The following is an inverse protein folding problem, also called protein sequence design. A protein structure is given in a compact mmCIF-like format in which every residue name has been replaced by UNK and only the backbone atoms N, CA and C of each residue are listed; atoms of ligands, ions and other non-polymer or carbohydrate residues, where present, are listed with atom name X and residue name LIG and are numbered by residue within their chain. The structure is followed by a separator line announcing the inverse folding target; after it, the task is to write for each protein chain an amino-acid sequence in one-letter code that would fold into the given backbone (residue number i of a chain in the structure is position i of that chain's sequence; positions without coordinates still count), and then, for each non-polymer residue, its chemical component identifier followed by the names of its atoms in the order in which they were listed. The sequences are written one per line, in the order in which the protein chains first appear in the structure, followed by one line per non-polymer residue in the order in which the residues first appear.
data_IF_270105874778
#
_entry.id   IF_270105874778
#
_cell.length_a   1.000
_cell.length_b   1.000
_cell.length_c   1.000
_cell.angle_alpha   90.00
_cell.angle_beta   90.00
_cell.angle_gamma   90.00
#
_symmetry.space_group_name_H-M   'P 1'
#
loop_
_entity.id
_entity.type
_entity.pdbx_description
1 polymer ?
#
# COMPACT_ATOMS: atom_id res chain seq x y z
N UNK A 1 43.33 -15.80 12.06
CA UNK A 1 42.41 -16.16 11.87
C UNK A 1 41.03 -16.25 12.36
N UNK A 2 39.81 -15.87 11.57
CA UNK A 2 38.73 -16.13 12.18
C UNK A 2 38.21 -15.18 13.25
N UNK A 3 37.26 -14.43 13.47
CA UNK A 3 35.54 -14.28 12.49
C UNK A 3 35.35 -13.13 12.31
N UNK A 4 34.74 -12.93 11.23
CA UNK A 4 33.98 -12.01 10.61
C UNK A 4 32.70 -12.85 10.79
N UNK A 5 32.29 -12.87 11.65
CA UNK A 5 30.64 -13.94 11.49
C UNK A 5 30.29 -12.31 10.89
N UNK A 6 29.60 -12.10 9.74
CA UNK A 6 28.40 -11.29 9.52
C UNK A 6 27.45 -11.88 10.52
N UNK A 7 26.28 -10.91 11.46
CA UNK A 7 25.32 -11.73 12.19
C UNK A 7 24.21 -11.56 11.32
N UNK A 8 24.14 -12.74 11.14
CA UNK A 8 22.92 -13.33 10.65
C UNK A 8 21.62 -12.37 10.93
N UNK A 9 20.96 -11.85 10.03
CA UNK A 9 19.67 -10.95 10.11
C UNK A 9 18.83 -12.05 11.00
N UNK A 10 17.59 -11.46 11.85
CA UNK A 10 16.85 -12.81 12.82
C UNK A 10 15.91 -12.53 10.98
N UNK A 11 15.18 -13.70 11.64
CA UNK A 11 14.00 -14.36 10.52
C UNK A 11 13.36 -13.40 10.18
N UNK A 12 13.06 -12.80 8.80
CA UNK A 12 11.82 -12.12 8.18
C UNK A 12 10.58 -12.97 7.42
N UNK A 13 9.15 -13.04 7.68
CA UNK A 13 8.36 -13.59 7.50
C UNK A 13 7.35 -12.63 6.90
N UNK A 14 7.06 -12.96 5.93
CA UNK A 14 6.22 -12.43 5.07
C UNK A 14 4.60 -12.79 5.09
N UNK A 15 3.05 -12.21 5.29
CA UNK A 15 2.07 -12.44 5.19
C UNK A 15 1.52 -12.10 4.65
N UNK A 16 0.21 -12.51 4.07
CA UNK A 16 -0.49 -12.14 2.96
C UNK A 16 -1.99 -12.12 3.71
N UNK A 17 -2.47 -10.78 3.65
CA UNK A 17 -3.94 -10.74 4.98
C UNK A 17 -5.20 -10.88 4.05
N UNK A 18 -5.93 -11.50 3.22
CA UNK A 18 -6.83 -11.27 2.66
C UNK A 18 -7.89 -10.74 3.39
N UNK A 19 -8.69 -9.81 2.96
CA UNK A 19 -9.72 -9.16 3.46
C UNK A 19 -11.00 -8.81 2.23
N UNK A 20 -11.91 -9.57 3.15
CA UNK A 20 -13.48 -9.40 2.45
C UNK A 20 -13.95 -7.89 2.37
N UNK A 21 -14.23 -7.34 1.62
CA UNK A 21 -15.37 -6.12 1.80
C UNK A 21 -16.38 -6.34 1.82
N UNK A 22 -17.69 -5.86 2.63
CA UNK A 22 -18.82 -5.56 2.90
C UNK A 22 -19.17 -5.54 1.61
N UNK A 23 -20.73 -5.95 1.86
CA UNK A 23 -21.94 -5.36 0.93
C UNK A 23 -21.49 -4.11 0.24
N UNK A 24 -22.06 -2.94 1.21
CA UNK A 24 -21.53 -1.72 0.64
C UNK A 24 -20.44 -1.16 0.00
N UNK A 25 -19.09 -1.63 0.17
CA UNK A 25 -17.70 -1.28 -0.27
C UNK A 25 -17.97 -2.01 -1.47
N UNK A 26 -18.29 -3.37 -1.85
CA UNK A 26 -18.52 -4.21 -2.95
C UNK A 26 -19.16 -3.93 -4.02
N UNK A 27 -20.27 -3.22 -3.49
CA UNK A 27 -21.46 -3.08 -4.60
C UNK A 27 -20.71 -0.92 -4.97
N UNK A 28 -20.07 -0.69 -4.41
CA UNK A 28 -19.51 1.07 -4.89
C UNK A 28 -18.32 0.07 -5.45
N UNK A 29 -17.26 -1.09 -5.39
CA UNK A 29 -16.41 -1.11 -6.17
C UNK A 29 -16.81 -1.67 -7.27
N UNK A 30 -17.88 -2.41 -7.13
CA UNK A 30 -18.32 -2.93 -8.94
C UNK A 30 -18.94 -2.14 -9.87
N UNK A 31 -19.54 -1.05 -9.04
CA UNK A 31 -20.19 0.18 -9.70
C UNK A 31 -18.48 0.96 -10.29
N UNK A 32 -18.45 1.18 -9.75
CA UNK A 32 -16.82 2.48 -10.24
C UNK A 32 -16.15 1.04 -11.57
N UNK A 33 -15.68 0.02 -11.06
CA UNK A 33 -15.23 -0.88 -11.90
C UNK A 33 -16.21 -0.92 -13.31
N UNK A 34 -17.19 -1.21 -13.65
CA UNK A 34 -18.05 -0.82 -14.61
C UNK A 34 -18.31 0.22 -14.97
N UNK A 35 -18.60 1.29 -14.32
CA UNK A 35 -18.39 2.72 -15.33
C UNK A 35 -17.07 2.86 -15.72
N UNK A 36 -16.02 2.69 -15.22
CA UNK A 36 -14.32 2.89 -15.85
C UNK A 36 -14.37 2.13 -16.80
N UNK A 37 -14.71 0.32 -16.55
CA UNK A 37 -14.41 0.08 -18.01
C UNK A 37 -15.11 0.32 -19.12
N UNK A 38 -16.49 0.75 -18.83
CA UNK A 38 -17.21 0.93 -19.97
C UNK A 38 -16.50 2.65 -20.34
N UNK A 39 -15.67 3.37 -19.81
CA UNK A 39 -15.42 4.85 -19.62
C UNK A 39 -14.34 4.10 -21.05
N UNK A 40 -13.34 3.44 -20.35
CA UNK A 40 -12.13 2.83 -21.10
C UNK A 40 -12.33 2.39 -22.53
N UNK A 41 -13.36 1.53 -22.38
CA UNK A 41 -13.78 0.90 -23.85
C UNK A 41 -14.11 1.99 -24.75
N UNK A 42 -14.63 3.30 -24.18
CA UNK A 42 -15.39 4.03 -25.27
C UNK A 42 -13.97 5.03 -26.00
N UNK A 43 -13.29 5.33 -24.82
CA UNK A 43 -12.25 6.10 -25.33
C UNK A 43 -11.21 5.31 -25.81
N UNK A 44 -10.81 4.01 -25.92
CA UNK A 44 -9.92 3.31 -26.59
C UNK A 44 -10.11 3.24 -28.17
N UNK A 45 -11.78 2.51 -28.19
CA UNK A 45 -12.24 2.86 -29.51
C UNK A 45 -12.73 4.45 -30.31
N UNK A 46 -12.26 5.45 -29.64
CA UNK A 46 -12.35 6.65 -29.90
C UNK A 46 -10.84 7.14 -30.44
N UNK A 47 -9.78 7.34 -29.56
CA UNK A 47 -8.59 7.45 -29.57
C UNK A 47 -7.73 6.49 -29.75
N UNK A 48 -7.88 5.28 -29.43
CA UNK A 48 -6.70 4.47 -29.84
C UNK A 48 -5.78 3.96 -28.28
N UNK A 49 -5.36 2.60 -27.72
CA UNK A 49 -5.05 2.12 -26.39
C UNK A 49 -3.66 3.50 -25.79
N UNK A 50 -3.01 3.84 -26.85
CA UNK A 50 -1.94 4.52 -26.39
C UNK A 50 -1.99 5.54 -26.43
N UNK A 51 -3.01 6.45 -26.96
CA UNK A 51 -3.82 7.97 -26.18
C UNK A 51 -4.49 8.13 -25.24
N UNK A 52 -4.88 6.41 -24.58
CA UNK A 52 -5.90 6.39 -23.46
C UNK A 52 -4.98 5.99 -22.25
N UNK A 53 -3.59 6.09 -22.18
CA UNK A 53 -2.89 5.74 -20.69
C UNK A 53 -3.81 6.28 -19.85
N UNK A 54 -3.71 7.92 -19.79
CA UNK A 54 -4.08 8.50 -18.69
C UNK A 54 -5.31 8.22 -17.97
N UNK A 55 -6.21 8.00 -18.91
CA UNK A 55 -7.63 7.69 -18.31
C UNK A 55 -7.71 6.38 -17.49
N UNK A 56 -6.79 5.28 -18.08
CA UNK A 56 -6.52 3.81 -17.93
C UNK A 56 -6.13 4.39 -16.43
N UNK A 57 -4.85 4.99 -16.28
CA UNK A 57 -4.26 4.92 -14.80
C UNK A 57 -5.18 5.74 -13.63
N UNK A 58 -5.73 6.57 -13.87
CA UNK A 58 -6.90 7.33 -13.05
C UNK A 58 -8.28 5.74 -13.06
N UNK A 59 -8.65 5.63 -14.04
CA UNK A 59 -9.36 4.18 -13.61
C UNK A 59 -8.65 3.28 -12.42
N UNK A 60 -7.78 2.82 -12.89
CA UNK A 60 -6.85 1.44 -11.54
C UNK A 60 -6.89 2.43 -10.48
N UNK A 61 -6.47 3.87 -10.27
CA UNK A 61 -6.35 4.49 -9.14
C UNK A 61 -7.64 4.91 -8.62
N UNK A 62 -8.50 4.65 -9.08
CA UNK A 62 -9.77 4.74 -8.28
C UNK A 62 -10.14 3.33 -7.60
N UNK A 63 -10.43 2.70 -8.76
CA UNK A 63 -10.32 0.91 -8.27
C UNK A 63 -9.11 1.19 -6.88
N UNK A 64 -8.19 1.38 -6.81
CA UNK A 64 -7.52 1.02 -5.50
C UNK A 64 -7.85 2.34 -4.42
N UNK A 65 -8.12 3.30 -4.81
CA UNK A 65 -8.89 3.92 -3.49
C UNK A 65 -9.99 3.36 -2.98
N UNK A 66 -10.53 2.66 -3.50
CA UNK A 66 -12.10 2.07 -3.26
C UNK A 66 -12.03 0.68 -2.62
N UNK A 67 -10.45 -0.32 -2.59
CA UNK A 67 -10.39 -1.28 -1.47
C UNK A 67 -9.40 -0.51 -0.64
N UNK A 68 -8.44 0.69 -0.91
CA UNK A 68 -7.92 1.31 0.29
C UNK A 68 -9.11 2.11 1.48
N UNK A 69 -9.88 2.41 1.26
CA UNK A 69 -11.01 3.49 1.66
C UNK A 69 -12.06 4.29 1.19
N UNK A 70 -13.38 3.80 0.66
CA UNK A 70 -14.42 4.61 -0.05
C UNK A 70 -14.09 5.86 -0.03
N UNK A 71 -14.17 6.68 1.36
CA UNK A 71 -13.70 8.23 1.64
C UNK A 71 -12.25 8.62 0.30
N UNK A 72 -11.89 8.09 0.26
CA UNK A 72 -10.61 8.11 -1.14
C UNK A 72 -10.86 8.79 -2.16
N UNK A 73 -12.50 7.99 -2.75
CA UNK A 73 -13.32 8.35 -4.04
C UNK A 73 -13.36 10.54 -3.44
N UNK A 74 -13.02 10.95 -4.04
CA UNK A 74 -13.36 12.45 -4.08
C UNK A 74 -14.91 12.56 -4.77
N UNK A 75 -16.07 11.63 -4.56
CA UNK A 75 -17.35 11.87 -5.05
C UNK A 75 -17.94 12.69 -4.33
N UNK A 76 -18.86 13.39 -4.62
CA UNK A 76 -19.90 14.55 -4.23
C UNK A 76 -20.68 13.86 -3.05
N UNK A 77 -20.59 12.04 -3.37
CA UNK A 77 -22.06 11.42 -2.55
C UNK A 77 -21.03 10.71 -1.69
N UNK A 78 -19.79 10.15 -1.37
CA UNK A 78 -19.00 9.72 -0.45
C UNK A 78 -18.24 10.71 0.19
N UNK A 79 -18.87 11.17 1.70
CA UNK A 79 -18.71 12.02 3.06
C UNK A 79 -17.27 11.66 3.44
N UNK A 80 -16.59 11.61 3.16
CA UNK A 80 -15.42 11.16 4.04
C UNK A 80 -15.25 11.58 5.54
N UNK A 81 -14.73 10.31 5.80
CA UNK A 81 -14.87 9.58 7.44
C UNK A 81 -16.39 9.09 7.93
N UNK A 82 -17.09 8.74 6.75
CA UNK A 82 -18.42 8.54 7.04
C UNK A 82 -18.27 6.55 6.69
N UNK A 83 -17.62 6.51 5.29
CA UNK A 83 -17.77 5.92 4.34
C UNK A 83 -16.89 3.89 5.82
N UNK A 84 -17.45 3.21 5.44
CA UNK A 84 -17.03 2.07 6.28
C UNK A 84 -15.76 1.62 4.97
N UNK A 85 -14.61 0.89 5.52
CA UNK A 85 -13.61 0.14 5.14
C UNK A 85 -13.62 -0.71 5.66
N UNK A 86 -13.74 -2.14 5.02
CA UNK A 86 -13.15 -3.24 5.64
C UNK A 86 -11.72 -3.45 5.61
N UNK A 87 -10.66 -2.81 5.00
CA UNK A 87 -9.61 -2.89 5.40
C UNK A 87 -8.65 -1.97 6.36
N UNK A 88 -9.46 -1.16 6.87
CA UNK A 88 -9.40 0.10 7.67
C UNK A 88 -9.52 -0.64 8.88
N UNK A 89 -10.71 -1.60 8.81
CA UNK A 89 -10.95 -2.30 10.41
C UNK A 89 -10.08 -3.52 10.89
N UNK A 90 -9.76 -4.38 9.49
CA UNK A 90 -8.37 -5.27 10.03
C UNK A 90 -7.23 -4.79 10.23
N UNK A 91 -7.17 -3.64 9.87
CA UNK A 91 -5.92 -2.58 9.88
C UNK A 91 -6.31 -2.99 11.59
N UNK A 92 -6.78 -2.07 12.58
CA UNK A 92 -7.15 -1.78 13.68
C UNK A 92 -7.34 -3.14 14.69
N UNK A 93 -7.86 -3.65 13.96
CA UNK A 93 -7.75 -5.23 14.72
C UNK A 93 -6.69 -5.69 15.03
N UNK A 94 -5.43 -5.53 13.79
CA UNK A 94 -4.42 -5.86 13.94
C UNK A 94 -3.55 -4.97 15.26
N UNK A 95 -3.50 -3.72 14.94
CA UNK A 95 -2.57 -2.65 15.21
C UNK A 95 -2.64 -2.79 16.64
N UNK A 96 -4.32 -3.05 17.61
CA UNK A 96 -4.37 -2.37 18.72
C UNK A 96 -3.87 -3.94 19.36
N UNK A 97 -4.33 -5.05 19.10
CA UNK A 97 -4.16 -5.75 20.14
C UNK A 97 -2.19 -5.97 19.95
N UNK A 98 -1.26 -5.22 18.82
CA UNK A 98 0.05 -5.98 18.84
C UNK A 98 0.64 -4.10 19.11
N UNK A 99 -0.15 -3.58 19.59
CA UNK A 99 0.42 -2.35 20.52
C UNK A 99 0.33 -3.08 22.01
N UNK A 100 -0.63 -3.09 22.51
CA UNK A 100 -0.87 -3.82 23.67
C UNK A 100 0.33 -4.66 24.16
N UNK A 101 0.72 -5.76 22.95
CA UNK A 101 1.69 -6.29 23.20
C UNK A 101 3.28 -5.67 23.44
N UNK A 102 3.37 -4.62 23.04
CA UNK A 102 4.11 -3.77 23.04
C UNK A 102 5.33 -3.94 21.94
N UNK A 103 4.55 -4.28 20.41
CA UNK A 103 5.22 -4.64 19.53
C UNK A 103 5.52 -3.04 18.98
N UNK A 104 6.51 -2.76 17.75
CA UNK A 104 6.40 -1.76 16.61
C UNK A 104 6.49 -1.56 15.57
N UNK A 105 5.62 -1.18 14.99
CA UNK A 105 4.80 -1.41 14.03
C UNK A 105 5.26 -0.31 12.69
N UNK A 106 5.52 -0.15 11.74
CA UNK A 106 5.66 0.66 10.39
C UNK A 106 4.79 0.52 9.53
N UNK A 107 3.73 0.93 9.35
CA UNK A 107 2.71 1.27 8.43
C UNK A 107 2.74 2.11 7.28
N UNK A 108 3.14 1.31 5.82
CA UNK A 108 3.09 1.84 4.37
C UNK A 108 2.03 1.91 3.83
N UNK A 109 1.08 2.94 3.22
CA UNK A 109 0.55 3.22 1.74
C UNK A 109 0.81 4.68 1.29
N UNK A 110 0.66 4.49 -0.33
CA UNK A 110 0.91 4.87 -1.46
C UNK A 110 0.30 6.19 -0.99
N UNK A 111 -0.97 6.39 -0.64
CA UNK A 111 -2.11 7.66 -0.87
C UNK A 111 -1.36 8.62 1.09
N UNK A 112 -1.34 9.36 1.07
CA UNK A 112 -1.43 10.14 2.15
C UNK A 112 -2.50 10.43 3.13
N UNK A 113 -3.66 10.95 1.95
CA UNK A 113 -5.05 11.29 2.57
C UNK A 113 -5.02 9.50 3.81
N UNK A 114 -4.95 8.32 2.81
CA UNK A 114 -5.56 7.05 3.49
C UNK A 114 -4.54 7.34 5.25
N UNK A 115 -2.76 7.45 5.03
CA UNK A 115 -2.60 8.05 6.48
C UNK A 115 -3.00 8.91 7.21
N UNK A 116 -3.59 9.79 6.65
CA UNK A 116 -4.73 10.70 7.58
C UNK A 116 -5.89 10.14 8.29
N UNK A 117 -6.84 9.04 7.81
CA UNK A 117 -7.26 7.84 8.00
C UNK A 117 -6.97 7.45 9.00
N UNK A 118 -5.99 6.85 8.47
CA UNK A 118 -5.39 5.56 10.24
C UNK A 118 -4.85 6.65 11.04
N UNK A 119 -4.42 7.42 11.00
CA UNK A 119 -4.26 8.97 11.99
C UNK A 119 -5.21 9.02 12.76
N UNK A 120 -6.13 9.16 12.07
CA UNK A 120 -7.92 9.55 12.94
C UNK A 120 -8.35 8.20 14.18
N UNK A 121 -7.82 6.77 13.24
CA UNK A 121 -8.65 5.77 14.15
C UNK A 121 -7.02 5.32 14.94
N UNK A 122 -5.89 5.93 14.70
CA UNK A 122 -5.41 5.99 16.13
C UNK A 122 -5.12 6.66 16.89
N UNK A 123 -5.34 8.18 16.69
CA UNK A 123 -5.71 9.09 17.88
C UNK A 123 -7.25 8.26 18.63
N UNK A 124 -8.29 8.22 17.92
CA UNK A 124 -9.61 7.28 18.68
C UNK A 124 -9.31 6.80 19.41
N UNK A 125 -7.97 5.50 19.25
CA UNK A 125 -7.67 4.51 19.50
C UNK A 125 -6.72 4.78 21.11
N UNK A 126 -6.48 6.00 20.77
CA UNK A 126 -5.28 6.28 22.12
C UNK A 126 -3.71 6.00 22.01
N UNK A 127 -3.65 5.53 20.49
CA UNK A 127 -2.00 5.40 19.77
C UNK A 127 -1.52 6.40 19.32
N UNK A 128 -0.14 6.08 20.22
CA UNK A 128 0.90 7.18 19.72
C UNK A 128 1.53 6.61 18.59
N UNK A 129 1.50 7.67 18.17
CA UNK A 129 2.20 7.60 16.66
C UNK A 129 2.95 8.60 15.96
N UNK A 130 3.80 8.50 14.90
CA UNK A 130 4.14 9.32 13.88
C UNK A 130 4.40 9.46 12.46
N UNK A 131 4.30 10.23 11.90
CA UNK A 131 3.82 10.61 10.30
C UNK A 131 5.41 10.86 9.38
N UNK A 132 5.78 10.41 8.81
CA UNK A 132 6.64 10.78 7.47
C UNK A 132 6.11 10.79 6.39
N UNK A 133 6.05 12.03 5.35
CA UNK A 133 5.83 12.09 3.97
C UNK A 133 6.56 13.31 3.61
N UNK A 134 6.31 13.42 2.20
CA UNK A 134 7.61 14.47 1.67
C UNK A 134 6.91 15.71 1.68
N UNK A 135 5.62 15.89 2.36
CA UNK A 135 5.84 17.14 3.47
C UNK A 135 6.65 17.47 4.83
N UNK A 136 6.82 16.33 5.39
CA UNK A 136 7.84 16.00 6.89
C UNK A 136 9.20 17.06 6.80
N UNK A 137 8.90 18.11 7.42
CA UNK A 137 10.05 19.01 7.74
C UNK A 137 11.17 18.29 8.76
N UNK A 138 10.56 17.77 9.66
CA UNK A 138 11.22 17.75 11.15
C UNK A 138 11.51 16.11 11.01
N UNK A 139 12.15 15.34 9.76
CA UNK A 139 12.54 13.90 9.91
C UNK A 139 13.38 13.60 10.30
N UNK A 140 14.35 13.68 11.13
CA UNK A 140 15.11 13.40 12.38
C UNK A 140 14.31 13.26 13.62
N UNK A 141 13.29 14.20 14.31
CA UNK A 141 12.78 14.08 14.99
C UNK A 141 11.78 13.08 15.20
N UNK A 142 10.91 12.78 14.30
CA UNK A 142 10.32 11.89 13.88
C UNK A 142 10.55 10.39 13.82
N UNK A 143 11.87 10.34 13.38
CA UNK A 143 12.82 8.90 13.26
C UNK A 143 13.08 8.75 14.76
N UNK A 144 13.59 9.84 15.17
CA UNK A 144 13.63 9.79 17.17
C UNK A 144 13.05 9.12 17.23
N UNK A 145 11.72 9.79 17.80
CA UNK A 145 10.80 9.59 18.69
C UNK A 145 10.37 8.09 18.18
N UNK A 146 10.14 7.53 17.33
CA UNK A 146 9.76 5.87 16.90
C UNK A 146 10.81 5.11 17.35
N UNK A 147 11.99 5.48 17.24
CA UNK A 147 13.66 4.72 17.71
C UNK A 147 13.60 4.69 18.39
N UNK A 148 13.64 5.55 19.37
CA UNK A 148 13.72 5.41 20.86
C UNK A 148 12.53 5.33 21.77
N UNK A 149 11.28 4.79 21.11
CA UNK A 149 10.40 3.63 21.53
C UNK A 149 9.67 4.65 22.30
N UNK A 150 9.22 6.02 22.14
CA UNK A 150 8.50 7.13 22.25
C UNK A 150 6.93 6.75 22.17
N UNK A 151 7.17 6.31 20.87
CA UNK A 151 5.30 6.18 20.23
C UNK A 151 6.07 4.91 19.38
N UNK A 152 4.80 3.91 19.44
CA UNK A 152 4.41 2.25 18.99
C UNK A 152 4.00 2.66 17.43
N UNK A 153 3.76 3.58 16.36
CA UNK A 153 3.44 3.17 15.21
C UNK A 153 4.36 4.29 14.68
N UNK A 154 4.76 3.93 13.49
CA UNK A 154 5.11 5.19 12.02
C UNK A 154 4.19 4.87 10.94
N UNK A 155 3.62 6.21 10.63
CA UNK A 155 3.03 6.13 9.08
C UNK A 155 3.94 6.63 8.28
N UNK A 156 3.89 5.75 6.74
CA UNK A 156 5.10 6.14 6.30
C UNK A 156 4.28 6.30 4.96
N UNK A 157 4.45 7.49 3.98
CA UNK A 157 4.11 7.20 2.66
C UNK A 157 5.25 6.95 1.76
N UNK A 158 5.32 5.89 0.85
CA UNK A 158 5.98 5.41 -0.11
C UNK A 158 7.34 6.22 -0.70
N UNK A 159 6.67 7.19 -1.52
CA UNK A 159 7.83 8.59 -2.03
C UNK A 159 8.55 9.29 -0.57
N UNK A 160 7.99 9.08 0.15
CA UNK A 160 8.89 9.99 1.36
C UNK A 160 10.22 8.62 1.99
N UNK A 161 9.37 7.39 1.65
CA UNK A 161 10.29 6.00 1.67
C UNK A 161 11.73 6.05 1.43
N UNK A 162 12.10 6.46 0.16
CA UNK A 162 13.01 6.59 -0.74
C UNK A 162 14.42 7.27 -0.71
N UNK A 163 14.22 7.43 0.81
CA UNK A 163 15.63 7.68 1.49
C UNK A 163 16.05 6.72 2.56
N UNK A 164 17.43 6.29 2.77
CA UNK A 164 17.75 5.37 3.28
C UNK A 164 17.72 5.31 4.76
N UNK A 165 16.68 5.45 5.33
CA UNK A 165 15.90 5.11 6.68
C UNK A 165 16.46 4.02 7.27
N UNK A 166 16.94 3.78 8.60
CA UNK A 166 17.30 2.84 9.49
C UNK A 166 16.29 2.79 10.44
N UNK A 167 15.15 1.52 10.88
CA UNK A 167 14.09 1.32 11.39
C UNK A 167 14.10 -0.07 12.22
N UNK A 168 14.93 -0.41 12.53
CA UNK A 168 15.32 -1.44 13.42
C UNK A 168 14.80 -1.46 14.71
N UNK A 169 13.69 -0.10 15.14
CA UNK A 169 13.06 -0.44 16.57
C UNK A 169 11.46 -1.04 15.48
N UNK A 170 11.56 -1.12 14.54
CA UNK A 170 10.45 -2.25 14.63
C UNK A 170 10.42 -3.39 14.03
N UNK A 171 9.70 -4.21 14.70
CA UNK A 171 9.75 -6.03 14.62
C UNK A 171 8.49 -6.28 13.85
N UNK A 172 7.59 -5.15 12.98
CA UNK A 172 6.35 -5.79 12.52
C UNK A 172 6.38 -4.40 11.06
N UNK A 173 5.68 -5.41 10.06
CA UNK A 173 5.53 -3.91 8.95
C UNK A 173 4.59 -4.29 8.14
N UNK A 174 3.87 -3.53 8.00
CA UNK A 174 2.02 -3.78 7.78
C UNK A 174 2.32 -3.06 6.02
N UNK A 175 2.09 -3.26 4.68
CA UNK A 175 1.90 -2.62 3.76
C UNK A 175 0.14 -2.61 3.40
N UNK A 176 -0.55 -1.65 3.75
CA UNK A 176 -1.86 -1.71 3.53
C UNK A 176 -1.99 -1.61 2.13
N UNK A 177 -1.46 -1.15 1.29
CA UNK A 177 -1.73 -1.27 -0.36
C UNK A 177 -1.16 -1.85 -0.84
N UNK A 178 -1.26 -2.69 -1.77
CA UNK A 178 0.54 -3.21 -2.87
C UNK A 178 0.96 -2.92 -4.12
N UNK A 179 1.88 -2.81 -3.95
CA UNK A 179 2.34 -1.68 -4.90
C UNK A 179 2.91 -2.40 -5.91
N UNK A 180 2.77 -1.50 -7.57
CA UNK A 180 3.13 -2.05 -8.73
C UNK A 180 4.96 -2.53 -8.92
N UNK A 181 5.27 -2.23 -8.00
CA UNK A 181 7.01 -2.51 -8.15
C UNK A 181 7.03 -3.64 -6.39
N UNK A 182 7.16 -4.80 -6.84
CA UNK A 182 7.75 -5.85 -5.69
C UNK A 182 8.63 -5.39 -4.71
N UNK A 183 10.11 -4.81 -5.79
CA UNK A 183 11.00 -4.51 -5.58
C UNK A 183 11.03 -3.16 -4.85
N UNK A 184 9.73 -2.27 -4.92
CA UNK A 184 10.22 -0.77 -3.92
C UNK A 184 9.52 -1.66 -2.55
N UNK A 185 8.40 -2.42 -2.32
CA UNK A 185 8.23 -2.85 -1.06
C UNK A 185 8.71 -3.81 -0.49
N UNK A 186 9.59 -5.03 -1.58
CA UNK A 186 10.98 -5.01 -0.40
C UNK A 186 11.70 -4.26 0.42
N UNK A 187 11.86 -2.64 -0.67
CA UNK A 187 12.99 -2.29 -0.18
C UNK A 187 12.55 -1.14 1.33
N UNK A 188 10.96 -1.20 0.84
CA UNK A 188 10.19 -0.30 2.25
C UNK A 188 10.23 -1.60 3.79
N UNK A 189 10.10 -2.97 3.65
CA UNK A 189 10.15 -3.89 4.70
C UNK A 189 11.94 -3.70 5.32
N UNK A 190 12.68 -3.69 4.36
CA UNK A 190 14.15 -3.98 4.29
C UNK A 190 14.67 -2.97 5.26
N UNK A 191 13.95 -1.97 5.60
CA UNK A 191 14.03 -0.36 6.40
C UNK A 191 14.08 -1.22 7.97
N UNK A 192 13.25 -2.09 8.13
CA UNK A 192 13.04 -2.80 9.60
C UNK A 192 13.97 -4.21 9.89
N UNK A 193 14.71 -4.65 8.82
CA UNK A 193 14.86 -5.72 8.36
C UNK A 193 16.69 -5.29 7.78
N UNK A 194 16.88 -4.86 8.80
CA UNK A 194 18.14 -4.37 8.76
C UNK A 194 19.49 -5.29 9.71
N UNK A 195 20.88 -4.57 9.39
CA UNK A 195 21.99 -4.81 10.52
C UNK A 195 21.81 -3.76 11.64
N UNK A 196 21.21 -4.93 12.86
CA UNK A 196 21.29 -4.00 14.24
C UNK A 196 19.32 -4.11 14.79
N UNK A 197 18.84 -4.72 13.89
CA UNK A 197 17.67 -6.00 14.14
C UNK A 197 18.07 -6.65 15.55
N UNK A 198 17.11 -6.87 16.13
CA UNK A 198 17.77 -8.03 17.00
C UNK A 198 16.26 -9.14 17.16
N UNK A 199 15.37 -8.35 16.57
CA UNK A 199 13.83 -9.64 16.74
C UNK A 199 13.32 -9.65 14.97
N UNK A 200 12.66 -11.21 15.31
CA UNK A 200 12.33 -11.62 13.52
C UNK A 200 10.85 -10.58 13.14
N UNK A 201 11.01 -10.00 12.47
CA UNK A 201 10.32 -8.86 11.45
C UNK A 201 9.13 -9.82 10.85
N UNK A 202 8.10 -9.08 10.94
CA UNK A 202 6.74 -9.30 10.16
C UNK A 202 6.55 -8.48 9.15
N UNK A 203 6.26 -9.14 7.87
CA UNK A 203 5.69 -8.39 6.93
C UNK A 203 4.28 -8.45 6.69
N UNK A 204 3.03 -8.26 6.88
CA UNK A 204 2.08 -7.79 6.79
C UNK A 204 1.65 -7.14 4.98
N UNK A 205 0.83 -7.89 4.35
CA UNK A 205 0.62 -7.64 2.98
C UNK A 205 -1.46 -7.46 3.08
N UNK A 206 -1.76 -6.33 3.51
CA UNK A 206 -3.47 -6.10 3.45
C UNK A 206 -4.01 -6.31 2.10
N UNK A 207 -4.71 -7.01 1.55
CA UNK A 207 -4.91 -7.68 0.35
C UNK A 207 -6.35 -7.59 0.36
N UNK A 208 -6.94 -6.71 -0.75
CA UNK A 208 -8.72 -7.20 -0.54
C UNK A 208 -9.09 -8.16 -2.19
N UNK A 209 -9.93 -8.82 -1.15
CA UNK A 209 -10.33 -10.37 -1.78
C UNK A 209 -11.51 -9.73 -3.45
N UNK A 210 -11.39 -10.51 -4.26
CA UNK A 210 -12.26 -9.69 -5.36
C UNK A 210 -11.73 -8.23 -6.21
N UNK A 211 -10.99 -7.87 -6.01
CA UNK A 211 -10.16 -6.56 -6.15
C UNK A 211 -9.37 -6.76 -7.20
N UNK A 212 -9.11 -5.25 -7.53
CA UNK A 212 -7.96 -5.15 -8.43
C UNK A 212 -6.47 -5.57 -8.15
N UNK A 213 -6.80 -5.24 -6.35
CA UNK A 213 -5.26 -5.62 -5.65
C UNK A 213 -5.07 -7.25 -5.97
N UNK A 214 -5.67 -7.77 -6.03
CA UNK A 214 -5.31 -9.32 -6.04
C UNK A 214 -5.15 -9.72 -7.76
N UNK A 215 -5.19 -8.86 -9.04
CA UNK A 215 -4.98 -8.87 -9.98
C UNK A 215 -3.77 -8.24 -10.00
N UNK A 216 -3.26 -7.03 -9.04
CA UNK A 216 -1.93 -6.32 -9.30
C UNK A 216 -0.87 -7.40 -9.08
N UNK A 217 -1.53 -8.47 -7.56
CA UNK A 217 -0.68 -9.59 -7.21
C UNK A 217 -0.41 -10.33 -8.65
N UNK A 218 -0.88 -11.19 -8.94
CA UNK A 218 -1.28 -12.15 -10.20
C UNK A 218 -0.18 -11.12 -11.54
N UNK A 219 -0.04 -10.04 -11.07
CA UNK A 219 0.19 -9.78 -12.53
C UNK A 219 1.84 -9.24 -12.25
N UNK A 220 2.11 -8.84 -11.00
CA UNK A 220 3.45 -9.29 -10.18
C UNK A 220 4.13 -10.25 -10.36
N UNK A 221 3.45 -11.60 -9.75
CA UNK A 221 4.01 -12.32 -9.96
C UNK A 221 4.22 -13.09 -11.28
N UNK A 222 3.42 -12.86 -11.97
CA UNK A 222 3.52 -13.38 -13.50
C UNK A 222 4.45 -12.72 -14.73
N UNK A 223 4.42 -11.24 -14.18
CA UNK A 223 5.42 -10.46 -14.78
C UNK A 223 5.54 -9.20 -14.40
N UNK A 224 6.46 -9.29 -13.38
CA UNK A 224 7.12 -8.17 -12.65
C UNK A 224 7.84 -6.73 -13.81
N UNK A 225 8.31 -6.79 -14.47
CA UNK A 225 8.63 -5.55 -15.65
C UNK A 225 7.31 -5.56 -16.30
N UNK A 226 6.28 -6.17 -15.99
CA UNK A 226 4.87 -5.64 -16.72
C UNK A 226 4.00 -4.73 -15.76
N UNK A 227 4.26 -5.27 -14.62
CA UNK A 227 3.58 -4.41 -13.39
C UNK A 227 4.42 -2.55 -13.38
N UNK A 228 5.66 -3.15 -13.80
CA UNK A 228 6.63 -1.51 -13.34
C UNK A 228 6.37 -0.71 -14.60
N UNK A 229 6.39 -1.69 -15.74
CA UNK A 229 5.96 -0.49 -16.57
C UNK A 229 4.58 0.64 -16.75
N UNK A 230 3.31 0.19 -15.96
CA UNK A 230 2.41 0.68 -15.63
C UNK A 230 2.53 2.25 -15.10
N UNK A 231 3.63 1.92 -14.09
CA UNK A 231 3.56 3.47 -13.80
C UNK A 231 4.65 4.14 -14.38
N UNK A 232 5.38 3.73 -15.14
CA UNK A 232 6.38 4.58 -16.49
C UNK A 232 5.70 5.16 -17.64
N UNK A 233 5.89 6.28 -17.40
CA UNK A 233 5.25 7.12 -18.79
C UNK A 233 6.24 7.14 -20.11
N UNK A 234 7.83 6.99 -19.83
CA UNK A 234 9.03 7.66 -20.01
C UNK A 234 9.82 6.60 -20.84
N UNK A 235 9.45 4.89 -20.48
CA UNK A 235 10.47 4.34 -20.77
C UNK A 235 10.07 3.42 -22.28
N UNK A 236 10.65 3.75 -23.04
CA UNK A 236 10.93 3.55 -24.84
C UNK A 236 12.08 2.24 -24.96
N UNK A 237 11.35 1.26 -24.39
CA UNK A 237 12.17 0.12 -24.74
C UNK A 237 12.31 -1.53 -23.78
N UNK A 238 10.94 -1.06 -22.89
CA UNK A 238 10.82 -2.29 -22.14
C UNK A 238 9.18 -2.98 -22.22
N UNK A 239 9.16 -4.66 -21.80
CA UNK A 239 7.62 -4.97 -22.20
C UNK A 239 6.58 -4.24 -21.80
N UNK A 240 5.82 -3.84 -22.81
CA UNK A 240 4.74 -3.00 -22.65
C UNK A 240 3.13 -3.65 -22.35
N UNK A 241 2.70 -3.05 -21.23
CA UNK A 241 1.08 -3.47 -21.62
C UNK A 241 0.49 -3.40 -23.11
N UNK A 242 0.18 -5.05 -23.26
CA UNK A 242 -0.75 -4.85 -24.42
C UNK A 242 -2.85 -4.35 -23.96
N UNK A 243 -3.33 -3.84 -25.16
CA UNK A 243 -4.62 -3.18 -24.55
C UNK A 243 -5.47 -4.95 -23.76
N UNK A 244 -5.08 -5.83 -23.85
CA UNK A 244 -5.35 -7.09 -23.62
C UNK A 244 -4.98 -6.90 -21.91
N UNK A 245 -3.80 -6.94 -21.79
CA UNK A 245 -3.25 -7.29 -20.05
C UNK A 245 -3.93 -6.04 -19.41
N UNK A 246 -4.71 -5.04 -19.82
CA UNK A 246 -5.20 -3.93 -19.23
C UNK A 246 -6.68 -4.16 -19.04
N UNK A 247 -7.48 -4.29 -19.99
CA UNK A 247 -9.04 -4.68 -20.06
C UNK A 247 -9.07 -6.08 -19.05
N UNK A 248 -7.78 -6.81 -19.23
CA UNK A 248 -8.35 -8.25 -18.32
C UNK A 248 -8.19 -7.30 -16.05
N UNK A 249 -7.70 -6.53 -16.44
CA UNK A 249 -7.58 -5.58 -14.95
C UNK A 249 -8.93 -4.93 -14.26
N UNK A 250 -9.56 -5.15 -15.32
CA UNK A 250 -11.28 -4.70 -15.34
C UNK A 250 -12.01 -5.55 -15.30
N UNK A 251 -11.66 -6.65 -15.57
CA UNK A 251 -13.31 -7.62 -16.09
C UNK A 251 -13.71 -8.04 -14.47
N UNK A 252 -15.11 -8.62 -14.38
CA UNK A 252 -15.71 -9.04 -12.90
C UNK A 252 -14.86 -10.10 -12.39
N UNK A 253 -14.67 -10.36 -11.10
CA UNK A 253 -14.74 -11.64 -10.22
C UNK A 253 -15.67 -12.32 -10.71
#
# INVERSE_FOLDING_TARGET
MKTDVAKELPEKTTIEVNIDMNEQQSKLYEAVRATMQANIQKIVAEKGFKRSQIQILDALLKLRQVCCHPSLLKLDSVKTGQAYSAKLEQLMDMVVPMVEEGRKILIFSQFTSMLELIEQQLYHAEIGYVKLTGKTKKRDEVITAFQSGQVPVFLISLKAGGVGLNLTAADTVIHYDPWWNPAAEDQASDRAWRIGQDKPVFVYKLITNKSIEEKIIALQQNKAELAQSILSTDHEGEAKLTENDVMNLFEKF
#
